data_IF_986263264792
#
_entry.id   IF_986263264792
#
_cell.length_a   1.000
_cell.length_b   1.000
_cell.length_c   1.000
_cell.angle_alpha   90.00
_cell.angle_beta   90.00
_cell.angle_gamma   90.00
#
_symmetry.space_group_name_H-M   'P 1'
#
loop_
_entity.id
_entity.type
_entity.pdbx_description
1 polymer ?
#
# COMPACT_ATOMS: atom_id res chain seq x y z
N UNK A 1 19.70 -5.99 18.35
CA UNK A 1 21.01 -5.29 18.43
C UNK A 1 20.63 -4.54 16.77
N UNK A 2 20.45 -2.81 16.95
CA UNK A 2 20.60 -1.67 15.91
C UNK A 2 21.88 -1.49 15.40
N UNK A 3 21.83 -1.58 13.91
CA UNK A 3 23.18 -0.40 13.40
C UNK A 3 22.41 0.83 13.06
N UNK A 4 22.89 2.02 14.06
CA UNK A 4 23.22 3.18 13.37
C UNK A 4 24.01 3.54 12.46
N UNK A 5 23.13 3.95 11.41
CA UNK A 5 24.03 5.06 10.16
C UNK A 5 24.46 6.19 10.20
N UNK A 6 25.47 6.67 10.45
CA UNK A 6 25.84 8.32 10.67
C UNK A 6 25.83 8.58 9.72
N UNK A 7 25.62 9.12 8.75
CA UNK A 7 25.89 10.14 7.83
C UNK A 7 25.64 11.53 7.49
N UNK A 8 26.54 11.87 7.14
CA UNK A 8 26.58 13.68 6.85
C UNK A 8 26.37 14.05 5.59
N UNK A 9 24.72 14.97 5.43
CA UNK A 9 24.72 15.24 4.16
C UNK A 9 25.56 16.46 3.98
N UNK A 10 26.08 16.51 2.48
CA UNK A 10 27.33 17.43 1.94
C UNK A 10 26.39 19.28 1.69
N UNK A 11 26.86 19.86 1.99
CA UNK A 11 26.65 21.45 2.02
C UNK A 11 27.05 22.02 1.13
N UNK A 12 26.44 23.33 0.57
CA UNK A 12 26.72 24.18 -0.26
C UNK A 12 28.27 24.73 -0.38
N UNK A 13 29.07 24.47 0.71
CA UNK A 13 30.55 24.54 0.92
C UNK A 13 31.60 23.33 0.45
N UNK A 14 30.72 22.19 0.42
CA UNK A 14 31.76 20.95 0.27
C UNK A 14 32.50 21.18 -0.92
N UNK A 15 33.61 21.15 -1.12
CA UNK A 15 34.09 20.82 -2.68
C UNK A 15 33.91 19.58 -3.12
N UNK A 16 33.71 19.28 -4.64
CA UNK A 16 33.70 18.27 -5.03
C UNK A 16 34.92 17.23 -5.06
N UNK A 17 34.43 15.99 -4.61
CA UNK A 17 35.32 14.95 -4.51
C UNK A 17 35.89 14.53 -3.31
N UNK A 18 35.95 15.22 -2.22
CA UNK A 18 35.88 15.15 -0.64
C UNK A 18 35.31 14.49 0.36
N UNK A 19 35.73 13.12 0.40
CA UNK A 19 35.29 12.19 1.01
C UNK A 19 35.54 11.92 2.40
N UNK A 20 35.96 12.94 2.97
CA UNK A 20 36.61 13.37 4.29
C UNK A 20 35.90 13.26 5.40
N UNK A 21 35.37 11.90 6.22
CA UNK A 21 34.40 11.69 7.42
C UNK A 21 35.26 13.11 8.56
N UNK A 22 35.02 13.98 8.84
CA UNK A 22 35.62 15.06 10.13
C UNK A 22 35.26 14.35 11.27
N UNK A 23 36.25 14.36 11.68
CA UNK A 23 35.78 13.65 13.46
C UNK A 23 34.91 14.71 13.88
N UNK A 24 34.12 14.39 14.19
CA UNK A 24 33.28 15.80 15.23
C UNK A 24 34.24 15.93 16.53
N UNK A 25 34.35 16.84 17.00
CA UNK A 25 34.73 17.28 18.38
C UNK A 25 33.48 17.09 19.21
N UNK A 26 33.37 16.85 20.41
CA UNK A 26 32.43 16.14 21.40
C UNK A 26 31.97 17.00 21.72
N UNK A 27 31.86 18.59 20.57
CA UNK A 27 30.28 19.51 21.58
C UNK A 27 29.74 20.09 20.51
N UNK A 28 29.27 19.47 19.72
CA UNK A 28 28.33 20.21 18.51
C UNK A 28 26.64 18.93 18.88
N UNK A 29 26.04 19.45 19.46
CA UNK A 29 24.95 19.68 19.37
C UNK A 29 24.19 19.45 18.18
N UNK A 30 24.73 18.39 17.39
CA UNK A 30 23.97 18.04 15.88
C UNK A 30 21.96 16.93 15.98
N UNK A 31 21.40 17.70 15.88
CA UNK A 31 19.94 17.23 15.81
C UNK A 31 20.17 16.00 15.14
N UNK A 32 20.21 15.01 16.04
CA UNK A 32 20.33 13.74 15.63
C UNK A 32 18.72 13.40 15.23
N UNK A 33 18.78 13.34 13.71
CA UNK A 33 17.18 12.90 13.39
C UNK A 33 17.34 11.37 13.06
N UNK A 34 16.78 10.59 13.82
CA UNK A 34 16.22 9.17 13.94
C UNK A 34 15.44 9.14 12.46
N UNK A 35 16.30 8.78 10.80
CA UNK A 35 15.58 8.79 9.97
C UNK A 35 14.25 7.14 10.27
N UNK A 36 13.37 7.52 9.80
CA UNK A 36 12.32 6.54 9.61
C UNK A 36 13.18 6.00 8.51
N UNK A 37 13.44 4.45 8.48
CA UNK A 37 14.02 3.94 7.90
C UNK A 37 13.28 4.00 6.18
N UNK A 38 14.27 4.37 5.20
CA UNK A 38 13.82 5.03 3.77
C UNK A 38 13.44 3.42 3.05
N UNK A 39 12.86 2.78 3.53
CA UNK A 39 12.18 1.89 2.98
C UNK A 39 10.39 1.52 3.62
N UNK A 40 10.30 2.50 4.42
CA UNK A 40 8.76 2.54 4.71
C UNK A 40 7.77 2.07 3.44
N UNK A 41 7.91 1.12 3.09
CA UNK A 41 6.92 0.93 1.77
C UNK A 41 5.43 1.53 2.70
N UNK A 42 4.77 1.75 2.01
CA UNK A 42 3.27 2.23 2.49
C UNK A 42 2.72 0.92 1.78
N UNK A 43 2.74 0.08 3.28
CA UNK A 43 1.68 -1.35 3.28
C UNK A 43 0.70 -1.34 3.28
N UNK A 44 0.03 -0.15 3.62
CA UNK A 44 -1.94 0.06 3.48
C UNK A 44 -2.21 0.33 2.30
N UNK A 45 -1.31 1.09 1.64
CA UNK A 45 -1.98 1.22 -0.28
C UNK A 45 -1.54 0.46 -0.66
N UNK A 46 -0.34 -0.37 -0.88
CA UNK A 46 -0.02 -1.70 -1.61
C UNK A 46 -1.17 -2.86 -0.96
N UNK A 47 -1.48 -3.14 -0.01
CA UNK A 47 -2.84 -4.06 0.58
C UNK A 47 -4.35 -3.62 0.53
N UNK A 48 -4.70 -2.44 0.55
CA UNK A 48 -5.74 -2.56 0.27
C UNK A 48 -6.70 -3.10 -0.58
N UNK A 49 -5.67 -3.02 -2.01
CA UNK A 49 -7.23 -3.71 -2.43
C UNK A 49 -6.94 -5.35 -2.24
N UNK A 50 -6.34 -5.82 -1.15
CA UNK A 50 -6.11 -7.28 -1.11
C UNK A 50 -5.89 -7.61 0.41
N UNK A 51 -6.76 -6.56 1.42
CA UNK A 51 -6.54 -6.32 2.52
C UNK A 51 -7.17 -7.91 3.73
N UNK A 52 -8.40 -8.35 2.89
CA UNK A 52 -8.87 -9.72 3.28
C UNK A 52 -8.25 -10.90 3.00
N UNK A 53 -7.17 -10.86 2.21
CA UNK A 53 -6.54 -12.02 1.96
C UNK A 53 -5.09 -11.42 2.81
N UNK A 54 -5.15 -10.56 3.47
CA UNK A 54 -3.85 -10.32 4.15
C UNK A 54 -3.28 -11.59 4.61
N UNK A 55 -3.73 -12.30 5.24
CA UNK A 55 -3.31 -13.62 6.14
C UNK A 55 -2.78 -14.83 5.00
N UNK A 56 -3.37 -14.72 3.91
CA UNK A 56 -3.31 -15.78 2.97
C UNK A 56 -1.67 -14.89 1.85
N UNK A 57 -1.86 -13.94 2.10
CA UNK A 57 -0.45 -13.43 1.30
C UNK A 57 0.49 -13.24 2.38
N UNK A 58 0.49 -13.21 3.78
CA UNK A 58 1.57 -13.41 4.49
C UNK A 58 1.65 -14.53 4.64
N UNK A 59 0.96 -15.98 4.61
CA UNK A 59 1.77 -17.56 4.65
C UNK A 59 1.99 -17.83 3.39
N UNK A 60 1.77 -17.29 2.29
CA UNK A 60 2.46 -17.33 1.40
C UNK A 60 4.28 -17.05 0.91
N UNK A 61 4.48 -15.65 1.69
CA UNK A 61 5.80 -15.04 1.84
C UNK A 61 5.96 -15.84 2.81
N UNK A 62 5.48 -16.12 4.20
CA UNK A 62 6.75 -16.72 4.80
C UNK A 62 6.90 -17.94 4.51
N UNK A 63 5.94 -18.76 4.16
CA UNK A 63 5.88 -20.32 2.99
C UNK A 63 7.18 -20.45 1.77
N UNK A 64 7.21 -18.84 1.34
CA UNK A 64 8.44 -19.17 0.08
C UNK A 64 7.83 -19.55 -1.26
N UNK A 65 6.33 -19.05 -1.26
CA UNK A 65 5.68 -20.08 -2.42
C UNK A 65 5.74 -19.10 -3.58
N UNK A 66 5.93 -19.69 -4.73
CA UNK A 66 5.81 -19.48 -5.94
C UNK A 66 4.67 -18.40 -6.31
N UNK A 67 4.65 -16.86 -6.66
CA UNK A 67 3.97 -15.79 -6.52
C UNK A 67 3.96 -14.94 -7.52
N UNK A 68 3.50 -14.41 -8.25
CA UNK A 68 3.22 -13.72 -9.68
C UNK A 68 2.24 -12.27 -9.14
N UNK A 69 2.94 -11.17 -8.87
CA UNK A 69 1.87 -9.86 -8.98
C UNK A 69 1.97 -9.30 -10.04
N UNK A 70 1.00 -9.44 -10.82
CA UNK A 70 0.53 -8.29 -12.07
C UNK A 70 0.02 -7.31 -11.83
N UNK A 71 0.57 -5.91 -11.92
CA UNK A 71 -0.17 -4.68 -11.78
C UNK A 71 0.09 -3.63 -12.89
N UNK A 72 -0.86 -2.69 -13.40
CA UNK A 72 -0.92 -1.65 -14.29
C UNK A 72 0.49 -0.78 -14.98
N UNK A 73 1.24 -0.81 -13.57
CA UNK A 73 2.34 -0.06 -13.64
C UNK A 73 3.66 -0.69 -12.99
N UNK A 74 4.77 -0.79 -13.50
CA UNK A 74 6.10 -1.19 -12.85
C UNK A 74 6.54 -0.85 -11.49
N UNK A 75 5.86 0.67 -11.14
CA UNK A 75 6.22 1.07 -9.63
C UNK A 75 4.93 0.57 -9.04
N UNK A 76 3.93 0.39 -9.26
CA UNK A 76 2.81 -0.47 -8.76
C UNK A 76 2.91 -2.06 -8.08
N UNK A 77 3.53 -2.72 -9.45
CA UNK A 77 4.18 -4.03 -9.36
C UNK A 77 5.30 -3.80 -8.56
N UNK A 78 6.21 -3.10 -8.32
CA UNK A 78 7.54 -2.96 -7.72
C UNK A 78 7.08 -2.98 -5.87
N UNK A 79 6.11 -1.93 -5.85
CA UNK A 79 5.65 -1.20 -4.87
C UNK A 79 4.89 -2.69 -4.18
N UNK A 80 4.64 -3.14 -4.49
CA UNK A 80 3.52 -4.28 -3.50
C UNK A 80 4.26 -5.68 -3.79
N UNK A 81 5.34 -5.75 -4.58
CA UNK A 81 6.40 -7.08 -4.16
C UNK A 81 7.33 -6.61 -2.85
N UNK A 82 8.00 -5.67 -3.02
CA UNK A 82 8.39 -5.17 -1.59
C UNK A 82 7.45 -5.04 -0.48
N UNK A 83 6.21 -4.66 -0.61
CA UNK A 83 5.07 -4.71 0.75
C UNK A 83 4.98 -6.28 1.24
N UNK A 84 4.68 -6.76 0.08
CA UNK A 84 4.79 -8.80 0.44
C UNK A 84 6.63 -9.07 1.39
N UNK A 85 7.63 -9.05 0.65
CA UNK A 85 8.42 -8.99 1.27
C UNK A 85 8.72 -8.40 2.68
N UNK A 86 8.11 -6.96 2.71
CA UNK A 86 8.39 -6.33 4.16
C UNK A 86 7.23 -6.34 5.19
N UNK A 87 6.15 -7.96 4.99
CA UNK A 87 4.97 -7.54 5.79
C UNK A 87 5.57 -9.06 7.01
N UNK A 88 6.67 -9.58 6.72
CA UNK A 88 7.13 -10.85 7.35
C UNK A 88 8.25 -9.75 8.24
N UNK A 89 8.49 -8.45 8.41
CA UNK A 89 8.97 -7.59 9.57
C UNK A 89 9.15 -8.56 10.52
N UNK A 90 9.77 -8.75 11.85
CA UNK A 90 11.14 -8.41 11.78
C UNK A 90 11.99 -9.61 10.55
N UNK A 91 11.60 -11.03 10.13
CA UNK A 91 12.07 -11.90 10.14
C UNK A 91 12.86 -11.42 8.09
N UNK A 92 13.87 -12.01 8.01
CA UNK A 92 14.21 -12.12 6.77
C UNK A 92 13.53 -12.69 5.80
N UNK A 93 13.14 -12.47 4.34
CA UNK A 93 12.74 -13.02 3.21
C UNK A 93 14.04 -13.67 2.73
N UNK A 94 13.84 -15.07 3.01
CA UNK A 94 15.18 -15.95 2.59
C UNK A 94 14.67 -16.25 0.52
N UNK A 95 13.92 -16.20 0.44
CA UNK A 95 13.66 -16.38 -1.17
C UNK A 95 14.06 -15.54 -2.04
N UNK A 96 14.15 -15.75 -3.50
CA UNK A 96 13.98 -14.55 -4.54
C UNK A 96 12.76 -14.13 -4.94
N UNK A 97 12.90 -12.70 -5.22
CA UNK A 97 11.82 -11.66 -5.44
C UNK A 97 12.42 -10.49 -6.35
N UNK A 98 11.72 -10.81 -7.04
CA UNK A 98 11.87 -9.78 -8.57
C UNK A 98 10.73 -8.26 -8.34
N UNK A 99 10.89 -7.17 -8.01
CA UNK A 99 9.98 -6.50 -7.80
C UNK A 99 9.71 -5.97 -9.20
N UNK A 100 10.23 -5.66 -10.28
CA UNK A 100 9.95 -5.74 -11.51
C UNK A 100 10.64 -7.11 -12.50
N UNK A 101 10.16 -7.43 -13.27
CA UNK A 101 10.73 -8.38 -13.78
C UNK A 101 9.98 -8.35 -15.46
N UNK A 102 10.67 -8.48 -16.28
CA UNK A 102 10.29 -8.42 -17.87
C UNK A 102 11.00 -9.60 -18.83
N UNK A 103 10.88 -9.20 -19.62
CA UNK A 103 10.77 -10.21 -20.99
C UNK A 103 12.82 -10.31 -21.55
N UNK A 104 13.07 -9.25 -21.01
CA UNK A 104 14.77 -9.37 -21.02
C UNK A 104 15.59 -9.19 -20.38
N UNK A 105 15.03 -10.14 -19.01
CA UNK A 105 15.72 -10.50 -18.08
C UNK A 105 16.42 -11.66 -18.78
N UNK A 106 17.75 -12.40 -18.40
CA UNK A 106 18.15 -13.21 -18.53
C UNK A 106 17.74 -14.89 -18.24
N UNK A 107 16.78 -14.89 -16.95
CA UNK A 107 16.33 -15.25 -16.35
C UNK A 107 15.07 -16.47 -16.87
N UNK A 108 14.35 -15.57 -17.57
CA UNK A 108 13.21 -15.09 -18.82
C UNK A 108 12.71 -16.55 -18.71
N UNK A 109 13.75 -17.35 -19.50
CA UNK A 109 13.36 -18.78 -19.91
C UNK A 109 13.15 -19.72 -18.62
N UNK A 110 14.05 -19.24 -17.84
CA UNK A 110 13.97 -20.22 -16.57
C UNK A 110 12.72 -20.24 -15.52
N UNK A 111 12.26 -19.10 -15.67
CA UNK A 111 10.90 -18.72 -14.82
C UNK A 111 9.71 -18.83 -15.84
N UNK A 112 9.64 -18.84 -16.90
CA UNK A 112 8.53 -19.37 -17.67
C UNK A 112 8.38 -20.86 -18.07
N UNK A 113 9.30 -21.65 -17.70
CA UNK A 113 9.46 -22.67 -18.24
C UNK A 113 7.86 -24.18 -17.96
N UNK A 114 6.92 -24.78 -18.60
CA UNK A 114 6.51 -25.68 -17.73
C UNK A 114 7.12 -26.47 -17.47
N UNK A 115 8.53 -26.72 -17.66
CA UNK A 115 8.67 -28.68 -17.53
C UNK A 115 9.34 -28.64 -16.23
N UNK A 116 9.17 -27.69 -15.55
CA UNK A 116 9.48 -27.51 -13.62
C UNK A 116 8.56 -27.26 -12.83
N UNK A 117 8.50 -27.29 -12.03
CA UNK A 117 7.94 -27.23 -10.71
C UNK A 117 8.31 -25.06 -10.52
N UNK A 118 7.48 -24.64 -10.53
CA UNK A 118 7.88 -22.92 -10.49
C UNK A 118 8.82 -22.68 -9.17
N UNK A 119 10.34 -22.37 -9.45
CA UNK A 119 10.61 -21.99 -8.29
C UNK A 119 10.16 -21.34 -7.11
N UNK A 120 10.74 -21.19 -6.27
CA UNK A 120 10.10 -20.10 -4.92
C UNK A 120 10.88 -18.86 -5.01
N UNK A 121 10.17 -17.73 -5.93
CA UNK A 121 10.32 -16.58 -5.67
C UNK A 121 8.92 -15.73 -5.79
N UNK A 122 9.08 -14.60 -5.87
CA UNK A 122 7.91 -13.29 -6.10
C UNK A 122 7.82 -12.62 -7.61
N UNK A 123 7.46 -12.72 -8.18
CA UNK A 123 7.95 -12.25 -9.51
C UNK A 123 6.49 -11.00 -9.67
N UNK A 124 6.87 -9.75 -9.52
CA UNK A 124 6.09 -8.67 -9.80
C UNK A 124 6.54 -8.08 -11.34
N UNK A 125 5.36 -8.11 -12.24
CA UNK A 125 4.85 -7.81 -13.73
C UNK A 125 4.15 -6.97 -13.82
N UNK A 126 4.07 -5.86 -15.21
CA UNK A 126 3.23 -5.36 -15.46
C UNK A 126 2.25 -6.11 -17.01
N UNK A 127 2.54 -7.02 -18.01
CA UNK A 127 2.41 -6.69 -19.27
C UNK A 127 1.52 -8.18 -19.20
N UNK A 128 0.01 -8.02 -19.66
CA UNK A 128 -0.52 -8.84 -20.18
C UNK A 128 0.01 -10.25 -20.81
N UNK A 129 1.04 -10.34 -21.41
CA UNK A 129 1.70 -11.57 -21.90
C UNK A 129 2.12 -12.36 -21.00
N UNK A 130 2.60 -12.19 -19.51
CA UNK A 130 2.99 -12.88 -18.39
C UNK A 130 1.42 -13.30 -17.95
N UNK A 131 0.14 -12.75 -18.55
CA UNK A 131 -0.98 -13.56 -17.74
C UNK A 131 -1.47 -14.66 -18.47
N UNK A 132 -0.64 -15.18 -19.68
CA UNK A 132 -0.60 -16.39 -20.60
C UNK A 132 0.36 -17.34 -20.43
N UNK A 133 2.09 -16.55 -20.32
CA UNK A 133 2.64 -17.16 -19.69
C UNK A 133 2.71 -18.09 -18.54
N UNK A 134 2.78 -16.85 -17.25
CA UNK A 134 2.80 -17.78 -16.20
C UNK A 134 1.15 -18.00 -15.30
N UNK A 135 0.21 -18.18 -16.74
CA UNK A 135 -0.93 -18.76 -15.75
C UNK A 135 -1.02 -19.89 -15.11
N UNK A 136 -0.30 -20.77 -14.61
CA UNK A 136 0.82 -22.04 -14.54
C UNK A 136 0.46 -22.69 -13.33
N UNK A 137 1.10 -21.04 -13.02
CA UNK A 137 1.52 -20.64 -11.23
C UNK A 137 0.45 -20.69 -10.18
N UNK A 138 0.84 -21.29 -9.07
CA UNK A 138 -0.17 -21.78 -8.26
C UNK A 138 -0.60 -20.38 -7.08
N UNK A 139 -0.13 -19.16 -7.43
CA UNK A 139 -0.89 -18.02 -7.15
C UNK A 139 -0.44 -16.80 -7.78
N UNK A 140 -1.68 -16.03 -8.04
CA UNK A 140 -1.54 -14.85 -9.24
C UNK A 140 -2.12 -13.79 -8.74
N UNK A 141 -1.43 -12.67 -8.36
CA UNK A 141 -2.43 -11.47 -7.72
C UNK A 141 -2.47 -10.46 -8.59
N UNK A 142 -3.70 -9.63 -9.04
CA UNK A 142 -3.43 -8.73 -10.59
C UNK A 142 -4.44 -7.95 -9.79
N UNK A 143 -3.32 -7.02 -9.37
CA UNK A 143 -3.92 -5.36 -8.87
C UNK A 143 -4.01 -4.75 -10.26
N UNK A 144 -4.85 -3.83 -10.07
CA UNK A 144 -5.08 -2.86 -11.25
C UNK A 144 -6.56 -1.84 -11.17
N UNK A 145 -6.54 -0.82 -11.46
CA UNK A 145 -7.20 0.56 -11.44
C UNK A 145 -9.00 0.06 -10.72
N UNK A 146 -8.85 -0.05 -9.47
CA UNK A 146 -9.97 0.21 -9.11
C UNK A 146 -10.76 1.63 -9.03
N UNK A 147 -10.66 1.86 -10.25
CA UNK A 147 -10.75 3.36 -10.72
C UNK A 147 -12.66 2.70 -11.13
N UNK A 148 -13.77 3.04 -9.89
CA UNK A 148 -14.82 3.33 -9.91
C UNK A 148 -15.24 4.44 -8.93
N UNK A 149 -14.71 5.64 -9.34
CA UNK A 149 -15.10 6.88 -8.30
C UNK A 149 -16.72 6.71 -7.87
N UNK A 150 -17.55 6.13 -6.67
CA UNK A 150 -18.76 6.03 -6.42
C UNK A 150 -18.46 4.91 -5.75
N UNK A 151 -18.73 3.60 -6.37
CA UNK A 151 -19.15 2.63 -5.70
C UNK A 151 -17.90 1.73 -4.49
N UNK A 152 -18.45 1.67 -3.28
CA UNK A 152 -17.92 0.71 -2.46
C UNK A 152 -16.65 0.11 -2.58
N UNK A 153 -16.09 -0.03 -2.50
CA UNK A 153 -14.35 -0.77 -3.17
C UNK A 153 -14.63 -2.31 -3.35
N UNK A 154 -14.83 -2.48 -4.51
CA UNK A 154 -15.44 -4.39 -4.53
C UNK A 154 -14.09 -4.92 -4.16
N UNK A 155 -13.92 -5.24 -2.97
CA UNK A 155 -13.19 -6.18 -2.48
C UNK A 155 -12.33 -7.12 -3.42
N UNK A 156 -11.56 -7.55 -3.55
CA UNK A 156 -10.97 -8.79 -4.67
C UNK A 156 -11.26 -9.79 -3.91
N UNK A 157 -11.99 -11.01 -4.93
CA UNK A 157 -12.57 -12.50 -4.49
C UNK A 157 -11.11 -13.04 -4.55
N UNK A 158 -11.17 -14.26 -3.83
CA UNK A 158 -10.30 -15.49 -4.16
C UNK A 158 -10.72 -16.13 -5.61
N UNK A 159 -10.37 -16.24 -6.35
CA UNK A 159 -10.52 -16.95 -7.56
C UNK A 159 -10.24 -18.64 -7.85
N UNK A 160 -10.61 -19.55 -8.30
CA UNK A 160 -9.69 -20.72 -8.55
C UNK A 160 -9.21 -20.51 -10.17
N UNK A 161 -7.97 -20.91 -9.55
CA UNK A 161 -6.65 -20.63 -10.83
C UNK A 161 -7.31 -21.25 -12.23
N UNK A 162 -8.32 -22.38 -12.50
CA UNK A 162 -8.40 -22.71 -13.66
C UNK A 162 -9.88 -21.56 -13.90
N UNK A 163 -9.81 -20.56 -13.76
CA UNK A 163 -10.90 -19.58 -13.94
C UNK A 163 -10.40 -18.48 -14.51
N UNK A 164 -8.77 -18.32 -14.33
CA UNK A 164 -7.70 -17.38 -15.17
C UNK A 164 -7.99 -17.64 -16.59
N UNK A 165 -9.16 -16.62 -16.99
CA UNK A 165 -8.69 -16.34 -18.46
C UNK A 165 -7.96 -15.54 -18.86
N UNK A 166 -6.68 -15.30 -20.05
CA UNK A 166 -5.31 -15.31 -20.07
C UNK A 166 -5.03 -13.61 -20.32
N UNK A 167 -6.11 -13.17 -20.75
CA UNK A 167 -6.20 -11.18 -21.34
C UNK A 167 -7.12 -10.63 -20.56
N UNK A 168 -8.44 -10.95 -20.40
CA UNK A 168 -9.28 -10.21 -19.75
C UNK A 168 -9.45 -10.85 -18.48
N UNK A 169 -9.09 -11.04 -17.41
CA UNK A 169 -9.21 -11.40 -15.72
C UNK A 169 -9.37 -10.14 -15.52
N UNK A 170 -10.39 -9.17 -15.15
CA UNK A 170 -10.38 -8.45 -14.03
C UNK A 170 -9.55 -8.87 -12.79
N UNK A 171 -9.29 -7.59 -12.22
CA UNK A 171 -8.57 -7.44 -11.13
C UNK A 171 -9.45 -8.65 -9.93
N UNK A 172 -7.93 -9.11 -9.40
CA UNK A 172 -8.49 -10.36 -8.29
C UNK A 172 -7.36 -11.13 -7.44
N UNK A 173 -7.09 -11.58 -6.74
CA UNK A 173 -6.82 -12.75 -6.49
C UNK A 173 -6.88 -14.61 -6.72
N UNK A 174 -5.89 -14.94 -7.42
CA UNK A 174 -6.21 -16.25 -8.40
C UNK A 174 -5.13 -17.48 -8.14
N UNK A 175 -5.36 -18.14 -6.30
CA UNK A 175 -4.67 -19.02 -5.73
C UNK A 175 -5.34 -20.27 -5.49
N UNK A 176 -4.47 -21.43 -5.47
CA UNK A 176 -4.57 -22.73 -4.71
C UNK A 176 -4.42 -23.07 -3.53
N UNK A 177 -4.59 -21.81 -2.62
CA UNK A 177 -3.96 -21.66 -1.55
C UNK A 177 -4.73 -22.59 -0.36
N UNK A 178 -4.61 -23.11 0.53
CA UNK A 178 -4.98 -24.10 1.82
C UNK A 178 -4.46 -23.46 2.93
N UNK A 179 -5.76 -22.76 3.63
CA UNK A 179 -5.41 -22.22 4.85
C UNK A 179 -4.77 -22.75 6.37
N UNK A 180 -3.34 -22.34 6.87
CA UNK A 180 -2.88 -23.26 7.58
C UNK A 180 -3.18 -22.71 9.17
N UNK A 181 -3.98 -21.67 9.42
CA UNK A 181 -4.58 -20.68 10.39
C UNK A 181 -5.79 -20.50 9.77
N UNK A 182 -6.60 -20.07 11.16
CA UNK A 182 -7.48 -19.54 11.32
C UNK A 182 -7.76 -18.02 10.86
N UNK A 183 -8.61 -17.57 10.28
CA UNK A 183 -8.83 -15.88 10.64
C UNK A 183 -9.17 -15.41 11.56
N UNK A 184 -8.35 -14.07 12.28
CA UNK A 184 -9.29 -13.56 13.14
C UNK A 184 -10.53 -12.14 12.51
N UNK A 185 -11.32 -12.46 12.61
CA UNK A 185 -12.51 -12.36 12.08
C UNK A 185 -12.57 -10.41 12.67
N UNK A 186 -12.23 -10.40 13.92
CA UNK A 186 -12.99 -9.26 14.76
C UNK A 186 -11.70 -7.85 14.48
N UNK A 187 -10.16 -8.81 14.33
CA UNK A 187 -8.87 -8.03 14.21
C UNK A 187 -9.80 -7.22 12.83
N UNK A 188 -9.90 -7.84 11.73
CA UNK A 188 -10.06 -7.63 10.19
C UNK A 188 -10.96 -6.50 10.29
N UNK A 189 -12.28 -6.36 10.94
CA UNK A 189 -13.21 -5.57 11.23
C UNK A 189 -12.79 -4.47 11.82
N UNK A 190 -12.23 -4.46 13.15
CA UNK A 190 -11.43 -3.06 13.65
C UNK A 190 -10.45 -2.59 12.59
N UNK A 191 -9.92 -3.55 11.83
CA UNK A 191 -8.80 -2.48 10.95
C UNK A 191 -9.63 -1.47 9.74
N UNK A 192 -10.41 -2.33 9.60
CA UNK A 192 -11.66 -1.88 8.89
C UNK A 192 -12.48 -0.61 8.92
N UNK A 193 -12.54 -0.65 10.03
CA UNK A 193 -13.89 0.54 11.25
C UNK A 193 -12.83 1.59 10.84
N UNK A 194 -11.11 1.45 11.74
CA UNK A 194 -10.73 2.51 11.93
C UNK A 194 -9.87 2.98 10.13
N UNK A 195 -10.16 2.45 9.21
CA UNK A 195 -9.59 2.91 8.26
C UNK A 195 -11.18 4.07 7.49
N UNK A 196 -12.41 3.73 7.64
CA UNK A 196 -13.54 4.69 6.89
C UNK A 196 -13.48 5.51 8.07
N UNK A 197 -13.49 5.43 9.58
CA UNK A 197 -13.39 6.59 10.01
C UNK A 197 -12.25 7.32 9.86
N UNK A 198 -10.99 7.53 9.31
CA UNK A 198 -9.92 8.34 9.03
C UNK A 198 -10.20 9.18 7.75
N UNK A 199 -10.71 8.31 6.91
CA UNK A 199 -11.16 8.92 5.55
C UNK A 199 -12.56 9.66 5.72
N UNK A 200 -13.25 9.30 6.59
CA UNK A 200 -14.37 10.14 6.96
C UNK A 200 -14.15 11.47 7.68
N UNK A 201 -12.69 11.52 8.54
CA UNK A 201 -12.61 12.71 9.27
C UNK A 201 -12.04 13.74 8.14
N UNK A 202 -10.68 13.23 7.07
CA UNK A 202 -10.26 13.80 6.24
C UNK A 202 -11.36 14.60 4.87
N UNK A 203 -12.59 13.54 5.14
CA UNK A 203 -13.62 14.26 4.26
C UNK A 203 -14.46 15.76 4.93
N UNK A 204 -14.66 14.90 5.79
CA UNK A 204 -15.17 16.46 6.85
C UNK A 204 -14.23 17.56 7.14
N UNK A 205 -12.52 17.65 7.66
CA UNK A 205 -11.92 18.54 7.34
C UNK A 205 -11.52 19.41 6.27
N UNK A 206 -11.84 18.71 4.70
CA UNK A 206 -12.08 19.20 3.17
C UNK A 206 -13.12 19.95 3.34
N UNK A 207 -14.39 19.17 3.73
CA UNK A 207 -15.71 20.15 3.72
C UNK A 207 -15.81 21.44 4.75
N UNK A 208 -15.17 21.23 5.37
CA UNK A 208 -15.45 22.97 6.67
C UNK A 208 -14.24 23.52 6.35
N UNK A 209 -13.26 23.24 5.42
CA UNK A 209 -12.18 24.10 4.93
C UNK A 209 -13.13 25.09 3.97
N UNK A 210 -13.41 24.17 2.98
CA UNK A 210 -14.51 24.51 1.68
C UNK A 210 -15.64 25.38 2.15
N UNK A 211 -16.40 25.42 3.59
CA UNK A 211 -17.60 25.96 3.73
C UNK A 211 -16.76 27.65 3.94
N UNK A 212 -15.85 27.19 5.32
CA UNK A 212 -15.35 28.43 5.35
C UNK A 212 -14.82 29.20 4.16
N UNK A 213 -14.18 28.88 3.34
CA UNK A 213 -13.57 29.30 2.17
C UNK A 213 -15.04 30.09 1.20
N UNK A 214 -16.57 29.54 1.32
CA UNK A 214 -17.51 29.81 0.41
C UNK A 214 -18.09 31.17 1.53
N UNK A 215 -17.43 31.00 2.60
CA UNK A 215 -18.40 32.44 3.28
C UNK A 215 -17.40 33.34 3.21
N UNK A 216 -16.14 33.21 3.36
CA UNK A 216 -15.20 34.03 3.31
C UNK A 216 -15.24 34.62 1.67
N UNK A 217 -15.60 34.04 0.70
CA UNK A 217 -15.63 34.40 -0.79
C UNK A 217 -16.91 34.93 -0.89
N UNK A 218 -18.06 34.65 0.14
CA UNK A 218 -19.19 35.12 -0.75
C UNK A 218 -19.92 34.18 -1.91
N UNK A 219 -19.29 33.18 -2.31
CA UNK A 219 -19.90 32.27 -3.37
C UNK A 219 -21.32 32.82 -3.80
N UNK A 220 -21.77 32.62 -5.14
CA UNK A 220 -23.05 32.75 -5.67
C UNK A 220 -23.85 31.45 -5.05
N UNK A 221 -24.21 31.18 -4.14
CA UNK A 221 -24.76 30.02 -3.57
C UNK A 221 -26.46 29.93 -3.75
N UNK A 222 -26.98 29.52 -3.26
CA UNK A 222 -28.29 28.91 -3.05
C UNK A 222 -28.83 29.69 -2.00
N UNK A 223 -29.60 30.51 -1.60
CA UNK A 223 -30.03 30.76 0.21
C UNK A 223 -30.05 29.50 0.97
N UNK A 224 -29.22 29.63 2.13
CA UNK A 224 -29.69 28.32 2.91
C UNK A 224 -28.94 26.95 2.36
N UNK A 225 -27.96 26.83 1.17
CA UNK A 225 -27.06 26.03 0.80
C UNK A 225 -26.14 25.30 1.73
N UNK A 226 -25.30 26.68 2.46
CA UNK A 226 -24.74 26.70 3.64
C UNK A 226 -24.62 26.05 4.40
N UNK A 227 -26.03 26.63 5.09
CA UNK A 227 -26.69 26.07 6.11
C UNK A 227 -27.01 24.67 6.10
N UNK A 228 -27.54 24.05 5.24
CA UNK A 228 -27.68 22.22 4.73
C UNK A 228 -26.46 21.84 4.67
N UNK A 229 -25.38 22.18 4.10
CA UNK A 229 -24.42 22.08 4.19
C UNK A 229 -23.66 21.64 5.62
N UNK A 230 -23.52 22.54 6.64
CA UNK A 230 -23.08 22.75 7.49
C UNK A 230 -24.05 21.80 8.45
N UNK A 231 -25.56 21.31 8.41
CA UNK A 231 -26.23 20.14 9.14
C UNK A 231 -25.52 19.03 8.49
N UNK A 232 -25.31 18.74 7.40
CA UNK A 232 -25.26 17.76 6.88
C UNK A 232 -23.53 17.03 7.40
N UNK A 233 -22.39 17.85 7.25
CA UNK A 233 -21.78 17.86 7.91
C UNK A 233 -21.63 17.80 9.42
N UNK A 234 -22.32 18.03 9.94
CA UNK A 234 -22.80 17.61 11.66
C UNK A 234 -22.96 16.56 12.18
N UNK A 235 -24.26 16.05 11.14
CA UNK A 235 -24.35 14.81 10.85
C UNK A 235 -23.55 13.52 10.76
N UNK A 236 -22.57 13.74 9.85
CA UNK A 236 -21.36 13.08 9.55
C UNK A 236 -21.13 13.02 11.33
N UNK A 237 -20.38 14.17 11.67
CA UNK A 237 -19.38 14.11 12.80
C UNK A 237 -19.83 13.23 14.22
N UNK A 238 -21.52 13.35 14.15
CA UNK A 238 -22.38 12.60 14.87
C UNK A 238 -22.26 10.72 15.13
N UNK A 239 -21.73 10.54 13.48
CA UNK A 239 -21.55 9.37 13.30
C UNK A 239 -20.46 8.73 13.58
N UNK A 240 -19.40 9.60 14.21
CA UNK A 240 -18.36 9.15 14.37
C UNK A 240 -18.23 8.29 15.62
N UNK A 241 -17.12 7.91 15.87
CA UNK A 241 -16.97 7.99 17.78
C UNK A 241 -16.47 8.54 18.62
N UNK A 242 -16.94 8.88 19.81
CA UNK A 242 -16.75 10.27 20.67
C UNK A 242 -15.45 10.79 20.50
N UNK A 243 -14.12 9.93 20.91
CA UNK A 243 -12.99 10.78 20.62
C UNK A 243 -12.52 11.47 18.92
N UNK A 244 -13.02 11.43 17.92
CA UNK A 244 -13.14 11.64 16.66
C UNK A 244 -14.30 12.95 16.90
N UNK A 245 -15.11 12.90 17.10
CA UNK A 245 -15.98 14.09 17.54
C UNK A 245 -15.49 14.94 18.39
N UNK A 246 -14.42 14.77 19.01
CA UNK A 246 -13.77 15.87 20.20
C UNK A 246 -13.20 16.72 19.75
N UNK A 247 -12.43 16.13 18.67
CA UNK A 247 -11.31 16.38 17.83
C UNK A 247 -11.79 17.30 16.54
N UNK A 248 -13.16 17.18 15.70
CA UNK A 248 -13.39 17.89 14.89
C UNK A 248 -14.48 18.81 14.92
N UNK A 249 -14.90 18.84 16.69
CA UNK A 249 -15.68 20.17 16.92
C UNK A 249 -14.59 21.17 17.55
N UNK A 250 -13.28 20.72 17.52
CA UNK A 250 -12.17 22.09 18.16
C UNK A 250 -12.28 22.76 16.92
N UNK A 251 -12.38 24.12 17.28
CA UNK A 251 -12.31 25.02 16.32
C UNK A 251 -10.48 25.08 15.64
N UNK A 252 -10.40 24.90 14.53
CA UNK A 252 -8.61 25.14 14.24
C UNK A 252 -8.26 26.25 14.78
N UNK A 253 -7.55 26.13 15.91
CA UNK A 253 -6.79 27.29 16.58
C UNK A 253 -5.49 27.83 15.48
N UNK A 254 -5.52 29.19 15.17
CA UNK A 254 -5.20 29.79 14.27
C UNK A 254 -3.03 29.80 14.96
#
# INVERSE_FOLDING_TARGET
MGTVMKVRIPTCYDKPGTSQLVQSTQNDNLVSIVLPTVHEVDLFTCFHPVFFHIQMLWELVLLGEALVVMAPSPAESSDTVLALVSCISPLRYCSDFRPYFTIHDSEFKEYTTRTQAPPSVILGVTNPFFAKTLQHWPHIIRIGDMKQAGETVKQMKVKKLKNLKTLDSKPGVYSAYKPFLNKDEDIIKQLQKQHTEVETVDLVLKLKDKLTQAEREQLPLRPGTLTKLQAHIDSVILSLPDDLQGILHKPSTP
#
